data_IF_946133719954
#
_entry.id   IF_946133719954
#
_cell.length_a   1.000
_cell.length_b   1.000
_cell.length_c   1.000
_cell.angle_alpha   90.00
_cell.angle_beta   90.00
_cell.angle_gamma   90.00
#
_symmetry.space_group_name_H-M   'P 1'
#
loop_
_entity.id
_entity.type
_entity.pdbx_description
1 polymer ?
#
# COMPACT_ATOMS: atom_id res chain seq x y z
N UNK A 1 1.64 -22.41 17.10
CA UNK A 1 3.40 -22.25 17.02
C UNK A 1 2.34 -21.79 15.47
N UNK A 2 2.89 -20.17 15.42
CA UNK A 2 2.43 -19.59 14.14
C UNK A 2 2.78 -20.19 12.85
N UNK A 3 1.70 -19.88 11.99
CA UNK A 3 1.92 -19.07 10.56
C UNK A 3 2.93 -17.95 10.35
N UNK A 4 4.21 -18.11 10.45
CA UNK A 4 5.01 -17.19 10.45
C UNK A 4 4.69 -17.38 8.91
N UNK A 5 4.21 -16.49 8.08
CA UNK A 5 2.92 -16.59 6.75
C UNK A 5 3.92 -17.77 5.83
N UNK A 6 3.29 -19.06 5.88
CA UNK A 6 3.85 -20.41 4.90
C UNK A 6 4.40 -19.81 3.93
N UNK A 7 3.50 -19.08 3.36
CA UNK A 7 3.47 -18.14 1.82
C UNK A 7 5.18 -17.37 2.17
N UNK A 8 5.43 -16.97 2.73
CA UNK A 8 6.91 -15.88 2.65
C UNK A 8 7.76 -16.68 3.32
N UNK A 9 7.70 -18.10 3.81
CA UNK A 9 8.91 -18.99 4.29
C UNK A 9 9.04 -19.90 2.93
N UNK A 10 7.83 -19.98 2.11
CA UNK A 10 8.23 -21.00 1.05
C UNK A 10 9.06 -19.79 0.02
N UNK A 11 8.34 -18.44 -0.57
CA UNK A 11 9.05 -17.83 -1.06
C UNK A 11 10.12 -17.18 -0.79
N UNK A 12 10.95 -16.94 0.71
CA UNK A 12 12.27 -16.82 0.57
C UNK A 12 12.59 -18.40 0.17
N UNK A 13 12.90 -19.28 1.05
CA UNK A 13 13.46 -20.34 0.74
C UNK A 13 13.68 -20.29 -0.88
N UNK A 14 12.71 -20.25 -1.76
CA UNK A 14 12.59 -20.35 -3.41
C UNK A 14 13.72 -19.27 -3.75
N UNK A 15 13.67 -17.87 -3.46
CA UNK A 15 14.11 -17.00 -3.71
C UNK A 15 15.68 -17.33 -3.22
N UNK A 16 16.49 -17.74 -2.48
CA UNK A 16 17.52 -18.48 -1.64
C UNK A 16 18.47 -19.44 -2.93
N UNK A 17 17.51 -20.41 -3.39
CA UNK A 17 17.83 -21.08 -3.80
C UNK A 17 17.59 -20.65 -5.64
N UNK A 18 17.34 -19.91 -6.06
CA UNK A 18 17.06 -19.34 -7.54
C UNK A 18 17.02 -18.63 -8.10
N UNK A 19 17.25 -17.25 -7.04
CA UNK A 19 16.92 -15.66 -7.35
C UNK A 19 15.44 -15.66 -7.87
N UNK A 20 14.27 -15.96 -8.13
CA UNK A 20 13.01 -15.80 -8.58
C UNK A 20 12.31 -15.71 -7.16
N UNK A 21 11.12 -15.03 -7.67
CA UNK A 21 10.03 -14.69 -6.97
C UNK A 21 8.65 -15.36 -7.09
N UNK A 22 8.47 -16.64 -6.06
CA UNK A 22 7.16 -17.35 -6.14
C UNK A 22 6.62 -17.68 -4.99
N UNK A 23 5.25 -17.52 -5.27
CA UNK A 23 4.08 -17.57 -3.59
C UNK A 23 3.72 -19.22 -3.83
N UNK A 24 3.25 -20.04 -2.87
CA UNK A 24 2.58 -20.89 -3.05
C UNK A 24 1.13 -20.95 -3.45
N UNK A 25 1.01 -21.53 -4.63
CA UNK A 25 -0.48 -22.09 -4.96
C UNK A 25 -1.07 -22.70 -4.03
N UNK A 26 -1.90 -22.39 -2.87
CA UNK A 26 -2.80 -23.08 -2.31
C UNK A 26 -3.67 -22.55 -2.92
N UNK A 27 -5.63 -23.56 -2.64
CA UNK A 27 -6.79 -23.12 -2.86
C UNK A 27 -7.40 -22.18 -1.80
N UNK A 28 -7.88 -21.56 -1.96
CA UNK A 28 -8.73 -20.12 -1.60
C UNK A 28 -9.90 -21.08 -0.72
N UNK A 29 -9.95 -20.46 0.49
CA UNK A 29 -11.12 -20.18 1.63
C UNK A 29 -12.71 -19.54 0.25
N UNK A 30 -13.29 -19.87 0.53
CA UNK A 30 -14.24 -19.35 -0.13
C UNK A 30 -14.66 -17.97 0.60
N UNK A 31 -14.28 -16.75 -0.87
CA UNK A 31 -15.07 -15.09 0.03
C UNK A 31 -13.51 -14.45 -0.12
N UNK A 32 -12.73 -15.03 -0.54
CA UNK A 32 -11.43 -14.09 -0.72
C UNK A 32 -11.19 -13.98 -2.03
N UNK A 33 -10.27 -12.97 -2.25
CA UNK A 33 -10.32 -12.72 -3.57
C UNK A 33 -8.55 -13.09 -4.34
N UNK A 34 -8.58 -13.67 -5.05
CA UNK A 34 -6.76 -14.11 -5.22
C UNK A 34 -6.22 -13.22 -4.94
N UNK A 35 -6.35 -12.30 -6.03
CA UNK A 35 -5.94 -11.07 -6.02
C UNK A 35 -5.25 -10.22 -4.61
N UNK A 36 -6.10 -10.05 -3.75
CA UNK A 36 -5.89 -9.32 -1.89
C UNK A 36 -4.93 -10.06 -1.48
N UNK A 37 -5.36 -11.79 -1.44
CA UNK A 37 -4.26 -12.90 -1.07
C UNK A 37 -2.86 -12.90 -1.73
N UNK A 38 -2.83 -12.30 -2.86
CA UNK A 38 -1.10 -12.40 -3.56
C UNK A 38 -0.65 -10.98 -3.02
N UNK A 39 -1.42 -9.92 -3.16
CA UNK A 39 -1.06 -8.91 -2.80
C UNK A 39 -0.47 -8.64 -1.04
N UNK A 40 -1.32 -9.36 -0.18
CA UNK A 40 -0.82 -9.73 1.14
C UNK A 40 0.23 -10.18 1.26
N UNK A 41 0.52 -11.60 0.61
CA UNK A 41 1.73 -12.36 0.70
C UNK A 41 2.69 -11.38 -0.29
N UNK A 42 2.93 -10.67 -1.47
CA UNK A 42 3.61 -9.81 -1.34
C UNK A 42 4.20 -8.53 -0.35
N UNK A 43 3.14 -8.17 0.32
CA UNK A 43 3.44 -7.53 1.28
C UNK A 43 4.12 -7.52 2.52
N UNK A 44 4.23 -9.05 2.89
CA UNK A 44 4.73 -9.45 4.28
C UNK A 44 6.10 -9.95 3.29
N UNK A 45 6.57 -10.24 2.07
CA UNK A 45 7.81 -10.95 1.61
C UNK A 45 8.60 -9.54 1.45
N UNK A 46 7.91 -8.29 1.02
CA UNK A 46 8.48 -7.00 1.23
C UNK A 46 8.62 -6.67 2.61
N UNK A 47 8.23 -7.18 3.78
CA UNK A 47 8.99 -6.89 4.92
C UNK A 47 9.49 -7.45 5.43
N UNK A 48 9.46 -9.23 5.30
CA UNK A 48 10.33 -9.82 5.43
C UNK A 48 11.88 -9.45 5.00
N UNK A 49 11.72 -9.27 3.78
CA UNK A 49 13.22 -8.77 2.76
C UNK A 49 13.99 -7.54 3.96
N UNK A 50 12.87 -6.49 4.32
CA UNK A 50 13.25 -5.50 4.84
C UNK A 50 13.79 -5.92 6.55
N UNK A 51 13.58 -7.33 6.78
CA UNK A 51 13.86 -7.26 8.23
C UNK A 51 15.08 -7.78 8.01
N UNK A 52 15.31 -8.90 6.76
CA UNK A 52 16.16 -9.52 6.30
C UNK A 52 17.49 -9.31 5.77
N UNK A 53 17.49 -7.95 5.12
CA UNK A 53 18.17 -7.56 4.38
C UNK A 53 18.59 -7.83 3.18
N UNK A 54 17.07 -8.68 2.37
CA UNK A 54 17.45 -9.43 1.39
C UNK A 54 17.03 -8.22 0.53
N UNK A 55 17.92 -7.51 -0.28
CA UNK A 55 17.88 -6.56 -1.81
C UNK A 55 17.18 -6.99 -3.05
N UNK A 56 17.46 -8.06 -3.10
CA UNK A 56 16.94 -8.15 -4.65
C UNK A 56 15.42 -8.58 -4.35
N UNK A 57 15.30 -9.24 -3.25
CA UNK A 57 14.05 -9.98 -2.92
C UNK A 57 12.68 -8.82 -2.48
N UNK A 58 13.64 -7.45 -1.52
CA UNK A 58 12.74 -6.32 -1.84
C UNK A 58 12.51 -5.69 -2.88
N UNK A 59 13.31 -5.61 -4.16
CA UNK A 59 13.35 -5.25 -5.36
C UNK A 59 12.11 -6.03 -5.70
N UNK A 60 12.17 -7.49 -6.06
CA UNK A 60 11.22 -8.28 -6.38
C UNK A 60 9.43 -8.29 -5.91
N UNK A 61 9.38 -8.00 -4.43
CA UNK A 61 8.40 -8.15 -3.91
C UNK A 61 7.67 -6.43 -4.34
N UNK A 62 8.45 -5.22 -4.45
CA UNK A 62 8.08 -4.09 -4.71
C UNK A 62 7.54 -3.82 -5.92
N UNK A 63 8.14 -4.69 -6.65
CA UNK A 63 7.21 -4.96 -8.15
C UNK A 63 5.83 -5.87 -8.37
N UNK A 64 6.45 -6.75 -7.48
CA UNK A 64 4.60 -7.43 -7.25
C UNK A 64 3.73 -6.97 -7.04
N UNK A 65 4.18 -5.92 -5.84
CA UNK A 65 2.90 -5.36 -5.23
C UNK A 65 2.40 -4.14 -5.86
N UNK A 66 3.57 -3.61 -6.57
CA UNK A 66 3.01 -2.38 -7.97
C UNK A 66 2.08 -2.46 -8.85
N UNK A 67 2.48 -4.05 -9.22
CA UNK A 67 1.72 -4.60 -10.21
C UNK A 67 0.32 -5.39 -9.75
N UNK A 68 0.44 -5.56 -8.66
CA UNK A 68 -1.26 -5.89 -8.07
C UNK A 68 -1.77 -4.83 -7.89
N UNK A 69 -1.78 -3.77 -7.46
CA UNK A 69 -2.34 -2.59 -6.95
C UNK A 69 -3.12 -2.26 -8.30
N UNK A 70 -2.89 -2.18 -8.81
CA UNK A 70 -3.73 -1.33 -10.58
C UNK A 70 -4.92 -2.32 -10.19
N UNK A 71 -5.30 -3.21 -9.66
CA UNK A 71 -6.68 -3.93 -9.58
C UNK A 71 -7.33 -3.87 -8.42
N UNK A 72 -6.66 -3.00 -7.30
CA UNK A 72 -6.93 -3.31 -5.61
C UNK A 72 -7.53 -2.06 -5.48
N UNK A 73 -8.68 -2.01 -4.71
CA UNK A 73 -9.50 -0.71 -3.91
C UNK A 73 -7.69 -0.20 -2.67
N UNK A 74 -8.16 1.19 -2.49
CA UNK A 74 -7.07 1.28 -2.16
C UNK A 74 -7.08 0.99 -0.37
N UNK A 75 -8.46 1.16 -0.16
CA UNK A 75 -8.86 0.85 1.51
C UNK A 75 -8.16 -0.64 1.55
N UNK A 76 -8.32 -1.52 0.84
CA UNK A 76 -7.81 -2.76 0.88
C UNK A 76 -6.18 -3.08 0.86
N UNK A 77 -5.78 -1.72 -0.11
CA UNK A 77 -4.48 -1.98 -0.02
C UNK A 77 -3.91 -0.82 1.62
N UNK A 78 -4.63 0.18 2.01
CA UNK A 78 -4.03 0.07 3.56
C UNK A 78 -4.77 -0.28 4.49
N UNK A 79 -5.38 -1.26 4.34
CA UNK A 79 -5.61 -2.29 5.73
C UNK A 79 -4.45 -3.46 5.43
N UNK A 80 -4.08 -3.73 4.77
CA UNK A 80 -3.02 -4.72 4.33
C UNK A 80 -1.64 -3.96 5.03
N UNK A 81 -1.22 -2.72 4.40
CA UNK A 81 -0.17 -2.40 4.94
C UNK A 81 0.05 -1.86 6.33
N UNK A 82 -1.19 -1.17 7.23
CA UNK A 82 -1.37 -1.00 8.54
C UNK A 82 -0.74 -2.24 9.49
N UNK A 83 -0.96 -3.37 8.67
CA UNK A 83 -0.22 -4.64 9.33
C UNK A 83 1.12 -4.62 9.40
N UNK A 84 2.27 -3.97 8.68
CA UNK A 84 3.64 -3.72 8.47
C UNK A 84 3.87 -2.85 8.69
N UNK A 85 3.99 -1.85 8.35
CA UNK A 85 4.07 -0.40 8.46
C UNK A 85 5.10 0.22 9.56
N UNK A 86 4.49 -0.33 11.05
CA UNK A 86 5.59 0.40 12.29
C UNK A 86 6.33 -0.79 12.93
N UNK A 87 6.43 -1.99 11.87
CA UNK A 87 7.01 -2.96 12.05
C UNK A 87 8.40 -3.08 11.36
N UNK A 88 8.64 -1.98 10.60
CA UNK A 88 9.50 -1.83 8.98
C UNK A 88 10.50 -1.21 9.99
N UNK A 89 11.98 -1.08 9.66
CA UNK A 89 13.47 -0.24 9.85
C UNK A 89 12.97 1.08 9.63
N UNK A 90 13.67 1.67 10.29
CA UNK A 90 13.77 3.10 10.85
C UNK A 90 14.33 4.39 9.75
N UNK A 91 14.59 3.58 8.69
CA UNK A 91 15.44 4.05 7.47
C UNK A 91 14.45 3.61 6.07
N UNK A 92 12.69 2.83 6.87
CA UNK A 92 12.00 2.83 5.56
C UNK A 92 11.47 3.79 5.03
N UNK A 93 11.66 4.13 3.70
CA UNK A 93 10.94 5.26 2.72
C UNK A 93 10.16 5.01 2.23
N UNK A 94 10.04 4.16 1.24
CA UNK A 94 9.56 3.23 0.03
C UNK A 94 7.99 3.36 0.73
N UNK A 95 7.52 2.25 1.46
CA UNK A 95 6.47 2.45 1.68
C UNK A 95 5.55 3.59 1.86
N UNK A 96 5.94 4.35 2.58
CA UNK A 96 4.95 5.74 2.64
C UNK A 96 4.79 6.48 1.20
N UNK A 97 6.42 6.44 0.63
CA UNK A 97 5.74 6.85 -0.60
C UNK A 97 5.16 6.35 -1.57
N UNK A 98 4.97 5.25 -1.79
CA UNK A 98 4.38 4.09 -2.40
C UNK A 98 2.54 4.37 -1.74
N UNK A 99 2.39 4.39 -0.52
CA UNK A 99 0.85 4.75 -0.08
C UNK A 99 0.32 5.96 -0.32
N UNK A 100 1.15 7.26 -0.67
CA UNK A 100 1.04 8.61 -0.52
C UNK A 100 0.77 8.42 -2.63
N UNK A 101 1.18 7.35 -3.04
CA UNK A 101 1.13 7.44 -4.51
C UNK A 101 -0.04 6.39 -4.91
N UNK A 102 -0.53 5.58 -4.23
CA UNK A 102 -1.96 4.76 -4.37
C UNK A 102 -3.28 5.78 -3.58
N UNK A 103 -3.04 6.53 -3.05
CA UNK A 103 -4.01 7.67 -1.91
C UNK A 103 -4.07 8.60 -3.49
N UNK A 104 -3.20 9.54 -3.86
CA UNK A 104 -3.27 10.09 -5.31
C UNK A 104 -3.82 9.81 -6.47
N UNK A 105 -4.00 8.75 -6.70
CA UNK A 105 -4.23 7.67 -7.79
C UNK A 105 -5.87 7.63 -7.42
N UNK A 106 -6.38 6.97 -5.70
CA UNK A 106 -7.86 6.72 -5.83
C UNK A 106 -8.88 8.15 -5.31
N UNK A 107 -7.88 9.17 -5.03
CA UNK A 107 -8.69 10.70 -4.59
C UNK A 107 -8.51 11.31 -5.80
N UNK A 108 -8.82 10.48 -7.12
CA UNK A 108 -9.00 11.43 -7.87
C UNK A 108 -10.30 12.57 -8.31
N UNK A 109 -9.66 14.33 -8.97
CA UNK A 109 -10.87 14.75 -9.05
C UNK A 109 -12.19 14.46 -9.49
N UNK A 110 -12.56 13.27 -10.22
CA UNK A 110 -13.54 13.10 -11.28
C UNK A 110 -13.98 12.15 -10.44
N UNK A 111 -13.89 11.47 -9.35
CA UNK A 111 -14.38 10.34 -8.63
C UNK A 111 -13.83 10.54 -6.81
N UNK A 112 -14.18 10.99 -6.31
CA UNK A 112 -13.64 11.40 -4.98
C UNK A 112 -14.59 10.32 -3.29
N UNK A 113 -14.77 9.52 -4.54
CA UNK A 113 -15.05 8.48 -3.46
C UNK A 113 -14.44 7.28 -2.09
N UNK A 114 -13.42 8.51 -1.39
CA UNK A 114 -13.08 7.60 -0.64
C UNK A 114 -14.35 7.39 0.27
N UNK A 115 -14.69 6.19 0.63
CA UNK A 115 -16.02 6.46 2.03
C UNK A 115 -15.51 6.58 2.91
N UNK A 116 -15.87 7.69 3.34
CA UNK A 116 -15.66 7.81 5.02
C UNK A 116 -15.46 7.01 6.33
N UNK A 117 -16.59 6.37 6.35
CA UNK A 117 -17.41 5.32 7.03
C UNK A 117 -15.69 3.78 6.76
N UNK A 118 -16.27 3.75 5.74
CA UNK A 118 -15.01 2.55 5.26
C UNK A 118 -13.54 3.09 5.45
N UNK A 119 -13.21 4.25 5.37
CA UNK A 119 -11.81 4.47 5.58
C UNK A 119 -11.73 4.58 7.30
N UNK A 120 -12.79 4.92 8.27
CA UNK A 120 -12.71 5.16 9.52
C UNK A 120 -12.49 3.97 10.10
N UNK A 121 -12.68 2.56 9.41
CA UNK A 121 -12.63 1.27 9.73
C UNK A 121 -10.84 0.64 8.96
N UNK A 122 -10.26 1.73 8.93
CA UNK A 122 -8.85 1.06 8.03
C UNK A 122 -8.07 1.93 9.13
N UNK A 123 -8.59 3.06 9.90
CA UNK A 123 -7.70 4.05 10.61
C UNK A 123 -8.30 3.80 12.73
N UNK A 124 -7.28 3.98 13.27
CA UNK A 124 -7.51 3.71 14.68
C UNK A 124 -6.89 2.23 15.23
N UNK A 125 -6.35 2.15 14.31
CA UNK A 125 -5.62 0.44 14.94
C UNK A 125 -3.83 0.56 15.31
N UNK A 126 -3.55 1.66 14.35
CA UNK A 126 -1.82 1.77 14.57
C UNK A 126 -1.53 3.31 14.51
N UNK A 127 -1.46 3.83 15.45
CA UNK A 127 -0.97 5.41 15.52
C UNK A 127 -0.02 6.20 14.77
N UNK A 128 1.13 5.06 14.64
CA UNK A 128 2.24 5.91 12.98
C UNK A 128 1.45 5.99 11.92
N UNK A 129 1.09 4.56 11.24
CA UNK A 129 0.05 4.89 10.27
C UNK A 129 -0.71 5.51 9.97
N UNK A 130 -1.59 5.51 10.59
CA UNK A 130 -3.38 6.30 11.16
C UNK A 130 -2.45 8.12 10.75
N UNK A 131 -1.10 8.42 11.61
CA UNK A 131 -0.80 9.89 11.29
C UNK A 131 -0.02 9.88 9.98
N UNK A 132 0.52 9.22 9.63
CA UNK A 132 1.17 9.01 8.13
C UNK A 132 -0.02 9.58 6.98
N UNK A 133 -1.26 8.07 7.20
CA UNK A 133 -2.08 8.33 5.61
C UNK A 133 -3.09 9.60 6.54
N UNK A 134 -3.18 9.98 7.30
CA UNK A 134 -4.07 11.27 7.71
C UNK A 134 -2.78 12.23 7.16
N UNK A 135 -2.13 12.77 7.30
CA UNK A 135 -0.98 13.78 6.57
C UNK A 135 -1.26 13.69 5.05
N UNK A 136 -0.79 12.59 4.95
CA UNK A 136 -0.41 12.26 3.78
C UNK A 136 -2.30 13.00 2.86
N UNK A 137 -3.35 12.45 3.20
CA UNK A 137 -4.72 12.73 2.71
C UNK A 137 -4.63 14.52 2.92
N UNK A 138 -4.02 15.34 4.21
CA UNK A 138 -4.13 16.66 3.99
C UNK A 138 -3.93 17.05 3.14
N UNK A 139 -2.69 16.45 3.09
CA UNK A 139 -1.64 17.57 1.92
C UNK A 139 -1.78 17.38 0.60
N UNK A 140 -2.55 16.05 0.29
CA UNK A 140 -3.41 15.94 -0.88
C UNK A 140 -4.36 16.80 -1.06
N UNK A 141 -5.39 17.01 -0.28
CA UNK A 141 -6.79 18.04 -0.66
C UNK A 141 -6.30 19.40 -0.17
N UNK A 142 -5.30 20.05 0.55
CA UNK A 142 -5.05 20.82 0.82
C UNK A 142 -4.09 21.50 -0.72
N UNK A 143 -3.36 20.78 -1.34
CA UNK A 143 -2.89 21.26 -2.98
C UNK A 143 -4.06 21.74 -3.94
N UNK A 144 -5.23 20.40 -3.73
CA UNK A 144 -6.24 20.82 -4.39
C UNK A 144 -7.15 21.85 -3.95
N UNK A 145 -7.58 22.12 -3.34
CA UNK A 145 -8.22 22.98 -2.61
C UNK A 145 -7.53 24.46 -3.01
N UNK A 146 -6.34 24.72 -3.12
CA UNK A 146 -5.56 25.92 -3.54
C UNK A 146 -5.06 25.59 -5.09
N UNK A 147 -4.97 24.86 -6.22
CA UNK A 147 -5.21 24.84 -7.31
C UNK A 147 -6.46 25.26 -7.76
N UNK A 148 -7.85 25.04 -7.31
CA UNK A 148 -8.91 24.75 -7.50
C UNK A 148 -9.27 26.41 -7.61
N UNK A 149 -8.61 27.24 -6.59
CA UNK A 149 -8.69 28.66 -6.06
C UNK A 149 -7.94 29.74 -7.46
N UNK A 150 -6.75 28.89 -7.96
CA UNK A 150 -6.06 29.38 -8.64
C UNK A 150 -6.70 29.79 -10.03
N UNK A 151 -7.67 28.36 -10.33
CA UNK A 151 -8.16 28.71 -11.80
C UNK A 151 -9.42 29.41 -11.83
N UNK A 152 -10.10 29.39 -10.82
CA UNK A 152 -11.06 30.87 -10.37
C UNK A 152 -10.45 32.22 -10.88
N UNK A 153 -9.35 32.10 -9.67
CA UNK A 153 -9.09 33.17 -10.34
C UNK A 153 -8.07 33.93 -12.03
N UNK A 154 -8.00 33.30 -12.42
CA UNK A 154 -7.54 33.13 -14.40
C UNK A 154 -8.35 33.14 -14.89
N UNK A 155 -10.12 33.00 -13.94
CA UNK A 155 -11.58 32.84 -15.59
C UNK A 155 -12.41 34.38 -14.93
N UNK A 156 -11.25 35.41 -14.35
CA UNK A 156 -12.24 36.56 -14.21
C UNK A 156 -11.20 37.24 -15.11
N UNK A 157 -12.62 38.32 -16.26
CA UNK A 157 -11.84 39.06 -16.80
C UNK A 157 -11.33 40.16 -17.02
N UNK A 158 -9.77 40.78 -17.10
CA UNK A 158 -9.40 41.80 -16.44
C UNK A 158 -9.97 42.93 -16.56
N UNK A 159 -10.47 43.51 -15.38
CA UNK A 159 -10.72 44.99 -15.30
C UNK A 159 -10.13 46.30 -16.42
#
# INVERSE_FOLDING_TARGET
MSDIDEDVGHTVVHFLHTGGYETVNSPLEEGRSDLAREYKRSVLVYHASRIWSLGDLEVLSRQKMQHLDEELPVLEILRIMRGVFSSLPADETWLPDYIQENLQRSLRPNDPRLGLQEFYDVIGQDHHFDNAVMKMIIEILSIRIFSMKEQQVQLLPPN
#
